data_IF_527946368394
#
_entry.id   IF_527946368394
#
_cell.length_a   1.000
_cell.length_b   1.000
_cell.length_c   1.000
_cell.angle_alpha   90.00
_cell.angle_beta   90.00
_cell.angle_gamma   90.00
#
_symmetry.space_group_name_H-M   'P 1'
#
loop_
_entity.id
_entity.type
_entity.pdbx_description
1 polymer ?
#
# COMPACT_ATOMS: atom_id res chain seq x y z
N UNK A 1 40.03 -28.60 -23.30
CA UNK A 1 41.45 -28.03 -22.85
C UNK A 1 41.20 -27.37 -21.56
N UNK A 2 41.86 -28.10 -20.70
CA UNK A 2 41.87 -27.45 -19.02
C UNK A 2 42.86 -27.00 -18.39
N UNK A 3 42.53 -25.50 -17.60
CA UNK A 3 43.79 -25.13 -17.16
C UNK A 3 43.13 -25.05 -15.68
N UNK A 4 44.28 -25.42 -15.01
CA UNK A 4 44.45 -25.72 -13.55
C UNK A 4 45.27 -24.38 -13.07
N UNK A 5 44.43 -24.13 -12.00
CA UNK A 5 45.33 -23.78 -10.73
C UNK A 5 45.91 -22.40 -10.16
N UNK A 6 45.26 -21.47 -9.70
CA UNK A 6 46.69 -21.34 -8.57
C UNK A 6 46.01 -21.06 -7.17
N UNK A 7 46.41 -21.84 -6.03
CA UNK A 7 46.04 -21.45 -4.23
C UNK A 7 47.50 -20.25 -4.34
N UNK A 8 46.81 -19.38 -3.66
CA UNK A 8 47.35 -18.68 -2.39
C UNK A 8 46.82 -18.47 -1.22
N UNK A 9 48.06 -19.53 0.01
CA UNK A 9 47.53 -19.54 1.05
C UNK A 9 48.71 -18.24 1.48
N UNK A 10 48.39 -17.43 2.45
CA UNK A 10 49.33 -16.52 3.49
C UNK A 10 48.58 -16.32 4.97
N UNK A 11 49.56 -17.07 5.78
CA UNK A 11 49.20 -17.06 7.26
C UNK A 11 50.43 -15.74 7.24
N UNK A 12 50.23 -15.67 8.60
CA UNK A 12 51.39 -14.57 9.64
C UNK A 12 50.60 -13.71 10.35
N UNK A 13 50.60 -13.02 11.82
CA UNK A 13 51.39 -13.72 12.88
C UNK A 13 50.81 -13.28 13.88
N UNK A 14 50.71 -13.78 15.05
CA UNK A 14 50.72 -13.09 16.34
C UNK A 14 50.95 -11.67 17.03
N UNK A 15 50.39 -11.47 18.17
CA UNK A 15 50.83 -10.41 19.11
C UNK A 15 49.88 -9.84 20.09
N UNK A 16 49.73 -10.64 21.34
CA UNK A 16 49.89 -10.40 22.37
C UNK A 16 49.57 -8.94 22.94
N UNK A 17 49.13 -9.56 24.17
CA UNK A 17 49.18 -8.50 25.55
C UNK A 17 47.73 -7.88 26.12
N UNK A 18 46.69 -7.93 26.81
CA UNK A 18 46.30 -7.34 28.03
C UNK A 18 45.23 -6.24 27.71
N UNK A 19 44.47 -5.29 29.05
CA UNK A 19 44.06 -5.96 30.26
C UNK A 19 42.85 -6.09 30.18
N UNK A 20 42.49 -7.27 31.01
CA UNK A 20 40.86 -7.62 31.70
C UNK A 20 40.25 -6.37 32.37
N UNK A 21 39.41 -5.89 31.67
CA UNK A 21 38.32 -4.47 31.59
C UNK A 21 37.24 -5.58 32.49
N UNK A 22 37.15 -5.51 33.62
CA UNK A 22 36.12 -5.83 34.64
C UNK A 22 34.68 -5.21 34.22
N UNK A 23 33.86 -5.09 33.05
CA UNK A 23 32.20 -4.25 33.01
C UNK A 23 31.68 -5.54 33.80
N UNK A 24 30.79 -4.30 35.32
CA UNK A 24 29.77 -4.98 35.87
C UNK A 24 28.42 -4.95 34.83
N UNK A 25 28.04 -6.28 35.60
CA UNK A 25 26.90 -6.63 34.85
C UNK A 25 25.40 -6.07 34.76
N UNK A 26 25.13 -4.92 33.89
CA UNK A 26 23.61 -5.05 33.91
C UNK A 26 23.01 -5.99 33.19
N UNK A 27 22.60 -6.42 34.12
CA UNK A 27 21.51 -7.79 33.63
C UNK A 27 20.28 -7.14 33.86
N UNK A 28 19.88 -6.42 32.65
CA UNK A 28 19.02 -5.74 32.04
C UNK A 28 18.00 -7.56 31.57
N UNK A 29 16.73 -7.49 32.10
CA UNK A 29 16.02 -9.01 31.52
C UNK A 29 15.60 -8.01 29.93
N UNK A 30 16.34 -8.78 29.60
CA UNK A 30 16.16 -8.91 27.58
C UNK A 30 15.17 -10.18 28.06
N UNK A 31 13.73 -9.54 27.68
CA UNK A 31 12.75 -10.77 27.64
C UNK A 31 13.10 -10.98 25.92
N UNK A 32 13.71 -12.12 25.71
CA UNK A 32 13.87 -13.12 24.33
C UNK A 32 12.77 -13.76 24.45
N UNK A 33 11.65 -12.48 23.62
CA UNK A 33 10.40 -13.43 23.15
C UNK A 33 10.87 -14.12 21.99
N UNK A 34 10.14 -15.13 21.63
CA UNK A 34 10.81 -16.26 20.31
C UNK A 34 11.25 -15.66 19.04
N UNK A 35 12.55 -15.59 19.08
CA UNK A 35 13.36 -14.91 17.94
C UNK A 35 12.07 -16.31 17.02
N UNK A 36 11.48 -16.26 16.26
CA UNK A 36 10.97 -17.00 14.95
C UNK A 36 12.75 -16.86 14.20
N UNK A 37 12.76 -18.39 13.72
CA UNK A 37 14.04 -18.45 12.79
C UNK A 37 14.14 -17.19 12.22
N UNK A 38 14.94 -16.91 12.20
CA UNK A 38 15.53 -15.93 10.87
C UNK A 38 15.86 -16.49 9.35
N UNK A 39 15.16 -17.19 8.78
CA UNK A 39 15.36 -16.99 7.47
C UNK A 39 15.55 -15.53 7.01
N UNK A 40 16.08 -15.01 6.03
CA UNK A 40 16.12 -14.01 5.33
C UNK A 40 14.94 -13.43 5.52
N UNK A 41 14.77 -12.52 5.91
CA UNK A 41 13.52 -11.71 5.93
C UNK A 41 13.20 -11.09 4.86
N UNK A 42 12.49 -11.55 3.76
CA UNK A 42 11.65 -11.00 2.57
C UNK A 42 10.94 -10.09 2.93
N UNK A 43 11.83 -9.22 3.23
CA UNK A 43 10.84 -7.29 3.15
C UNK A 43 9.74 -7.28 1.90
N UNK A 44 8.78 -8.28 1.88
CA UNK A 44 8.57 -7.70 0.84
C UNK A 44 7.72 -6.39 0.78
N UNK A 45 8.07 -4.97 0.22
CA UNK A 45 7.71 -3.85 0.27
C UNK A 45 6.11 -3.64 -0.24
N UNK A 46 5.80 -3.09 1.13
CA UNK A 46 4.58 -2.65 1.24
C UNK A 46 4.43 -1.35 -0.01
N UNK A 47 2.82 -1.73 -0.92
CA UNK A 47 3.06 -0.60 -1.34
C UNK A 47 3.08 0.61 -1.11
N UNK A 48 4.15 2.13 -2.05
CA UNK A 48 4.43 3.03 -2.00
C UNK A 48 4.06 3.46 -3.26
N UNK A 49 4.12 5.12 -3.43
CA UNK A 49 4.08 6.04 -4.72
C UNK A 49 5.13 6.76 -3.93
N UNK A 50 5.82 6.58 -5.65
CA UNK A 50 7.24 7.98 -5.27
C UNK A 50 7.25 8.37 -6.40
N UNK A 51 8.00 9.74 -6.80
CA UNK A 51 8.05 10.16 -8.32
C UNK A 51 6.95 9.84 -9.41
N UNK A 52 6.00 9.58 -9.26
CA UNK A 52 5.22 9.08 -10.61
C UNK A 52 5.48 7.71 -10.30
N UNK A 53 5.92 6.97 -9.52
CA UNK A 53 6.10 5.24 -9.55
C UNK A 53 5.34 4.93 -8.28
N UNK A 54 4.53 4.08 -9.00
CA UNK A 54 4.05 3.22 -7.73
C UNK A 54 4.85 1.78 -7.71
N UNK A 55 5.01 1.31 -6.52
CA UNK A 55 5.95 0.15 -6.14
C UNK A 55 5.19 -0.81 -5.50
N UNK A 56 5.09 -2.02 -5.83
CA UNK A 56 4.23 -2.75 -4.38
C UNK A 56 5.16 -4.47 -4.80
N UNK A 57 5.68 -5.01 -3.55
CA UNK A 57 5.99 -6.74 -3.28
C UNK A 57 5.04 -7.26 -3.58
N UNK A 58 5.49 -8.36 -4.28
CA UNK A 58 4.35 -9.74 -4.22
C UNK A 58 5.38 -10.46 -3.75
N UNK A 59 4.96 -11.52 -2.65
CA UNK A 59 5.62 -12.39 -2.05
C UNK A 59 5.66 -14.39 -2.89
N UNK A 60 6.00 -13.93 -4.30
CA UNK A 60 5.52 -14.97 -5.36
C UNK A 60 6.83 -14.75 -6.63
N UNK A 61 7.04 -16.07 -7.20
CA UNK A 61 8.35 -16.34 -7.99
C UNK A 61 7.71 -15.18 -8.90
N UNK A 62 8.80 -14.42 -9.94
CA UNK A 62 8.58 -13.69 -11.04
C UNK A 62 7.68 -14.26 -12.49
N UNK A 63 7.95 -15.20 -12.33
CA UNK A 63 7.25 -15.98 -13.83
C UNK A 63 5.63 -16.01 -13.18
N UNK A 64 5.13 -16.21 -12.06
CA UNK A 64 3.83 -16.34 -11.43
C UNK A 64 3.37 -15.24 -11.31
N UNK A 65 3.72 -13.62 -11.37
CA UNK A 65 3.77 -12.32 -11.21
C UNK A 65 3.35 -11.47 -12.46
N UNK A 66 4.71 -12.63 -13.50
CA UNK A 66 3.74 -11.92 -14.86
C UNK A 66 2.92 -12.61 -15.61
N UNK A 67 2.37 -13.53 -15.57
CA UNK A 67 1.20 -14.54 -15.95
C UNK A 67 -0.07 -13.32 -15.36
N UNK A 68 0.13 -13.00 -14.42
CA UNK A 68 -0.76 -12.41 -13.60
C UNK A 68 -1.32 -10.88 -13.94
N UNK A 69 0.12 -10.38 -14.08
CA UNK A 69 0.12 -9.34 -14.97
C UNK A 69 -0.48 -9.72 -16.28
N UNK A 70 -0.11 -10.29 -17.13
CA UNK A 70 -1.33 -10.76 -18.52
C UNK A 70 -2.32 -10.47 -18.43
N UNK A 71 -3.09 -11.37 -17.45
CA UNK A 71 -4.36 -11.16 -16.67
C UNK A 71 -5.08 -9.97 -16.68
N UNK A 72 -4.32 -9.19 -15.98
CA UNK A 72 -4.75 -7.62 -15.25
C UNK A 72 -4.36 -6.59 -15.90
N UNK A 73 -3.48 -6.98 -17.48
CA UNK A 73 -3.43 -6.02 -18.54
C UNK A 73 -4.83 -6.22 -19.06
N UNK A 74 -5.47 -7.33 -19.67
CA UNK A 74 -6.15 -7.84 -20.07
C UNK A 74 -7.67 -6.94 -19.81
N UNK A 75 -7.96 -7.66 -18.53
CA UNK A 75 -9.31 -6.93 -17.52
C UNK A 75 -9.10 -5.49 -17.68
N UNK A 76 -8.13 -4.55 -17.59
CA UNK A 76 -7.80 -3.20 -17.83
C UNK A 76 -7.96 -2.51 -19.02
N UNK A 77 -8.20 -3.58 -20.21
CA UNK A 77 -8.02 -3.32 -21.60
C UNK A 77 -6.51 -2.54 -21.96
N UNK A 78 -5.54 -3.28 -21.37
CA UNK A 78 -4.22 -2.23 -21.40
C UNK A 78 -3.50 -2.98 -22.99
N UNK A 79 -3.33 -2.27 -23.64
CA UNK A 79 -2.90 -2.82 -24.75
C UNK A 79 -1.25 -2.98 -24.65
N UNK A 80 -1.11 -3.95 -24.99
CA UNK A 80 1.01 -4.03 -24.39
C UNK A 80 1.23 -3.50 -26.15
N UNK A 81 2.46 -2.37 -26.10
CA UNK A 81 3.16 -2.09 -27.08
C UNK A 81 4.73 -1.98 -26.98
N UNK A 82 5.02 -2.63 -28.00
CA UNK A 82 6.07 -3.16 -28.43
C UNK A 82 6.70 -4.66 -27.91
N UNK A 83 7.82 -4.91 -27.70
CA UNK A 83 8.54 -6.36 -27.21
C UNK A 83 8.23 -6.13 -25.85
N UNK A 84 8.25 -7.19 -25.26
CA UNK A 84 8.58 -7.12 -23.48
C UNK A 84 10.11 -7.24 -23.36
N UNK A 85 10.63 -6.25 -22.48
CA UNK A 85 12.51 -6.94 -22.28
C UNK A 85 12.44 -7.24 -21.13
N UNK A 86 13.29 -9.03 -21.42
CA UNK A 86 13.19 -9.83 -20.08
C UNK A 86 14.63 -9.78 -19.63
N UNK A 87 15.27 -9.43 -18.82
CA UNK A 87 16.90 -9.38 -18.57
C UNK A 87 16.82 -10.58 -17.12
N UNK A 88 17.63 -10.88 -16.79
CA UNK A 88 18.04 -12.41 -15.80
C UNK A 88 17.01 -11.28 -14.45
N UNK A 89 17.76 -10.34 -14.02
CA UNK A 89 16.54 -9.71 -13.01
C UNK A 89 15.44 -8.68 -12.93
N UNK A 90 15.52 -8.18 -14.24
CA UNK A 90 14.08 -7.16 -14.19
C UNK A 90 13.44 -8.01 -15.26
N UNK A 91 11.98 -7.62 -15.59
CA UNK A 91 10.98 -7.52 -16.67
C UNK A 91 10.25 -6.56 -17.34
N UNK A 92 10.76 -5.71 -18.04
CA UNK A 92 9.76 -4.34 -18.57
C UNK A 92 8.38 -4.53 -19.50
N UNK A 93 7.19 -4.48 -19.61
CA UNK A 93 6.30 -4.43 -20.35
C UNK A 93 6.01 -2.86 -20.37
N UNK A 94 5.91 -2.30 -21.74
CA UNK A 94 5.76 -1.18 -22.59
C UNK A 94 3.91 -1.36 -22.73
N UNK A 95 2.92 -0.76 -22.49
CA UNK A 95 1.51 -0.70 -23.11
C UNK A 95 0.78 0.85 -22.53
N UNK A 96 -0.36 0.66 -23.11
CA UNK A 96 -1.34 1.76 -23.29
C UNK A 96 -2.70 1.60 -22.70
N UNK A 97 -3.44 2.27 -22.56
CA UNK A 97 -4.35 2.34 -21.67
C UNK A 97 -5.98 2.20 -22.61
N UNK A 98 -6.63 2.11 -22.01
CA UNK A 98 -7.86 2.20 -23.24
C UNK A 98 -8.36 3.81 -23.94
N UNK A 99 -7.52 5.06 -22.84
CA UNK A 99 -7.88 6.33 -22.82
C UNK A 99 -6.22 6.90 -23.54
N UNK A 100 -5.61 5.81 -23.95
CA UNK A 100 -4.58 6.17 -24.53
C UNK A 100 -2.99 6.00 -23.86
N UNK A 101 -3.41 6.48 -23.01
CA UNK A 101 -2.32 7.14 -21.80
C UNK A 101 -0.92 5.68 -22.00
N UNK A 102 -0.18 5.84 -22.04
CA UNK A 102 0.84 5.42 -21.74
C UNK A 102 1.14 4.58 -20.38
N UNK A 103 1.52 3.36 -20.43
CA UNK A 103 1.65 2.73 -18.84
C UNK A 103 3.21 1.72 -19.25
N UNK A 104 4.05 2.70 -18.60
CA UNK A 104 5.34 1.90 -18.08
C UNK A 104 5.50 0.86 -17.17
N UNK A 105 5.79 -0.97 -17.42
CA UNK A 105 5.52 -1.82 -15.56
C UNK A 105 7.01 -2.48 -15.87
N UNK A 106 7.13 -2.38 -14.84
CA UNK A 106 8.54 -3.06 -14.76
C UNK A 106 8.73 -4.22 -13.37
N UNK A 107 8.72 -5.42 -13.50
CA UNK A 107 9.26 -6.43 -12.62
C UNK A 107 10.73 -6.47 -12.45
N UNK A 108 10.74 -6.45 -10.91
CA UNK A 108 12.30 -6.95 -10.27
C UNK A 108 12.07 -8.11 -9.81
N UNK A 109 13.17 -9.26 -10.28
CA UNK A 109 13.30 -10.00 -9.33
C UNK A 109 13.98 -9.90 -7.41
N UNK A 110 13.50 -10.56 -6.92
CA UNK A 110 14.01 -10.41 -5.21
C UNK A 110 14.35 -11.42 -4.82
N UNK A 111 14.70 -12.78 -5.45
CA UNK A 111 14.44 -13.95 -4.97
C UNK A 111 12.81 -14.84 -5.15
N UNK A 112 12.68 -15.24 -4.36
CA UNK A 112 11.24 -15.59 -3.79
C UNK A 112 10.15 -14.42 -4.13
N UNK A 113 10.51 -13.16 -3.69
CA UNK A 113 9.82 -12.12 -4.28
C UNK A 113 9.88 -11.58 -5.47
N UNK A 114 8.80 -10.79 -6.05
CA UNK A 114 8.99 -9.84 -7.02
C UNK A 114 8.59 -8.56 -6.89
N UNK A 115 8.98 -7.78 -7.07
CA UNK A 115 8.80 -6.10 -6.92
C UNK A 115 8.27 -5.70 -7.97
N UNK A 116 7.06 -5.14 -7.80
CA UNK A 116 6.21 -4.66 -9.42
C UNK A 116 6.37 -3.04 -9.15
N UNK A 117 6.94 -2.39 -10.68
CA UNK A 117 6.68 -1.21 -10.78
C UNK A 117 5.70 -0.70 -11.48
N UNK A 118 4.71 0.40 -11.44
CA UNK A 118 3.96 0.73 -12.29
C UNK A 118 4.00 2.70 -12.23
N UNK A 119 3.84 3.04 -13.77
CA UNK A 119 3.95 4.26 -13.82
C UNK A 119 2.68 4.43 -15.27
N UNK A 120 1.66 5.22 -15.23
CA UNK A 120 1.09 5.72 -15.76
C UNK A 120 0.71 7.19 -16.51
N UNK A 121 1.10 7.42 -17.33
CA UNK A 121 1.34 8.96 -18.20
C UNK A 121 2.70 9.22 -18.03
N UNK A 122 2.94 10.44 -18.35
CA UNK A 122 3.66 11.13 -18.66
C UNK A 122 4.58 11.46 -16.94
N UNK A 123 3.68 11.79 -15.98
CA UNK A 123 3.98 12.33 -14.68
C UNK A 123 3.71 11.55 -13.68
N UNK A 124 2.80 10.34 -14.08
CA UNK A 124 2.54 9.46 -12.95
C UNK A 124 1.26 9.80 -12.61
N UNK A 125 0.08 8.55 -12.86
CA UNK A 125 -1.02 8.95 -12.12
C UNK A 125 -1.46 7.91 -10.94
N UNK A 126 -1.21 8.16 -9.71
CA UNK A 126 -1.46 7.18 -8.66
C UNK A 126 -2.64 6.64 -8.47
N UNK A 127 -3.08 6.88 -8.72
CA UNK A 127 -5.11 6.12 -9.05
C UNK A 127 -5.12 5.00 -9.37
N UNK A 128 -4.49 5.12 -11.29
CA UNK A 128 -4.52 4.18 -12.22
C UNK A 128 -3.76 3.39 -11.46
N UNK A 129 -2.07 4.15 -11.29
CA UNK A 129 -1.05 2.82 -11.07
C UNK A 129 -1.55 2.09 -9.61
N UNK A 130 -1.93 2.26 -8.86
CA UNK A 130 -2.73 1.92 -7.87
C UNK A 130 -3.80 0.65 -8.56
N UNK A 131 -4.52 1.37 -9.21
CA UNK A 131 -5.58 0.09 -9.82
C UNK A 131 -5.06 -1.17 -10.61
N UNK A 132 -3.81 -0.82 -11.10
CA UNK A 132 -3.38 -1.57 -11.73
C UNK A 132 -2.34 -3.08 -11.39
N UNK A 133 -1.53 -2.28 -9.93
CA UNK A 133 -1.06 -2.72 -8.37
C UNK A 133 -2.55 -3.51 -7.98
N UNK A 134 -3.41 -3.05 -7.73
CA UNK A 134 -4.91 -4.01 -7.16
C UNK A 134 -5.60 -5.20 -7.83
N UNK A 135 -5.29 -4.95 -9.07
CA UNK A 135 -5.80 -6.09 -10.09
C UNK A 135 -4.99 -6.80 -10.54
N UNK A 136 -3.80 -6.83 -10.57
CA UNK A 136 -2.49 -7.96 -10.33
C UNK A 136 -2.55 -8.72 -8.87
N UNK A 137 -2.63 -7.86 -7.57
CA UNK A 137 -2.96 -8.36 -7.01
C UNK A 137 -3.69 -9.24 -6.17
N UNK A 138 -5.11 -8.98 -7.16
CA UNK A 138 -6.21 -9.90 -6.93
C UNK A 138 -6.20 -11.11 -8.04
N UNK A 139 -5.37 -11.08 -8.76
CA UNK A 139 -5.17 -12.38 -9.87
C UNK A 139 -4.08 -13.21 -9.12
N UNK A 140 -3.42 -12.50 -8.22
CA UNK A 140 -2.53 -13.80 -7.56
C UNK A 140 -3.06 -14.26 -6.34
N UNK A 141 -4.11 -13.87 -5.97
CA UNK A 141 -5.00 -14.15 -4.73
C UNK A 141 -3.98 -13.34 -3.28
N UNK A 142 -3.36 -12.78 -3.48
CA UNK A 142 -3.16 -11.93 -2.38
C UNK A 142 -3.95 -10.84 -2.00
N UNK A 143 -4.84 -9.79 -2.83
CA UNK A 143 -5.96 -9.08 -2.11
C UNK A 143 -6.67 -10.48 -1.83
N UNK A 144 -7.69 -10.35 -0.78
CA UNK A 144 -9.22 -10.40 -0.55
C UNK A 144 -9.64 -9.82 -1.73
N UNK A 145 -10.59 -10.50 -2.32
CA UNK A 145 -11.47 -9.29 -3.30
C UNK A 145 -12.51 -8.59 -2.68
N UNK A 146 -12.19 -8.00 -1.79
CA UNK A 146 -13.01 -6.78 -0.83
C UNK A 146 -12.14 -5.60 -0.40
N UNK A 147 -11.19 -5.42 -1.08
CA UNK A 147 -10.37 -4.29 -0.94
C UNK A 147 -10.75 -2.87 -2.01
N UNK A 148 -12.12 -2.82 -2.33
CA UNK A 148 -11.86 -1.61 -3.27
C UNK A 148 -12.30 -0.76 -1.33
N UNK A 149 -12.27 0.84 -1.44
CA UNK A 149 -12.74 1.12 -0.90
C UNK A 149 -14.03 1.93 -0.84
N UNK A 150 -15.16 1.30 -1.32
CA UNK A 150 -16.07 1.89 -1.60
C UNK A 150 -17.31 0.72 -1.21
N UNK A 151 -17.14 0.19 -0.02
CA UNK A 151 -18.53 -0.84 0.44
C UNK A 151 -18.18 -0.79 1.91
N UNK A 152 -18.31 0.06 2.87
CA UNK A 152 -18.04 0.27 3.69
C UNK A 152 -19.40 1.22 4.16
N UNK A 153 -20.18 1.89 3.75
CA UNK A 153 -21.31 2.33 3.86
C UNK A 153 -22.92 1.48 3.74
N UNK A 154 -22.58 0.17 3.36
CA UNK A 154 -23.73 -0.49 3.10
C UNK A 154 -24.08 -1.82 4.71
N UNK A 155 -23.29 -1.80 5.41
CA UNK A 155 -23.82 -2.94 6.72
C UNK A 155 -24.55 -2.33 7.75
N UNK A 156 -24.72 -1.32 7.36
CA UNK A 156 -25.85 -0.93 8.95
C UNK A 156 -27.31 -0.98 8.51
N UNK A 157 -28.29 -0.93 7.39
CA UNK A 157 -29.47 -0.83 6.65
C UNK A 157 -30.17 -2.34 6.49
N UNK A 158 -29.65 -3.62 7.30
CA UNK A 158 -30.18 -4.93 7.14
C UNK A 158 -30.35 -5.64 8.34
N UNK A 159 -30.85 -5.42 9.41
CA UNK A 159 -31.44 -6.41 10.61
C UNK A 159 -32.37 -5.44 11.46
N UNK A 160 -33.70 -6.04 12.00
CA UNK A 160 -34.81 -6.00 12.54
C UNK A 160 -35.22 -4.68 12.39
N UNK A 161 -36.54 -5.03 12.06
CA UNK A 161 -37.82 -4.41 12.14
C UNK A 161 -38.02 -5.50 13.94
N UNK A 162 -37.73 -4.43 14.95
CA UNK A 162 -38.28 -4.90 16.04
C UNK A 162 -38.27 -3.55 16.99
N UNK A 163 -39.09 -3.25 17.45
CA UNK A 163 -38.84 -1.95 18.95
C UNK A 163 -37.71 -1.03 19.08
N UNK A 164 -37.83 -0.49 18.11
CA UNK A 164 -36.72 0.70 18.51
C UNK A 164 -37.26 1.46 19.67
N UNK A 165 -36.68 1.00 20.92
CA UNK A 165 -36.65 2.09 22.02
C UNK A 165 -35.66 3.19 21.71
N UNK A 166 -35.81 4.37 21.86
CA UNK A 166 -35.26 5.66 21.50
C UNK A 166 -33.99 6.35 22.93
N UNK A 167 -33.70 5.63 23.61
CA UNK A 167 -32.85 5.42 24.59
C UNK A 167 -31.21 5.19 24.83
N UNK A 168 -31.01 4.78 23.81
CA UNK A 168 -29.22 4.31 23.75
C UNK A 168 -28.55 4.28 22.75
N UNK A 169 -28.36 6.20 22.27
CA UNK A 169 -27.06 6.43 21.15
C UNK A 169 -26.00 6.88 21.99
N UNK A 170 -25.23 6.49 22.77
CA UNK A 170 -23.70 6.96 23.57
C UNK A 170 -23.36 8.04 22.90
N UNK A 171 -23.63 9.33 22.93
CA UNK A 171 -22.54 10.20 22.55
C UNK A 171 -22.37 10.52 21.22
N UNK A 172 -22.26 11.57 20.89
CA UNK A 172 -22.38 12.30 19.50
C UNK A 172 -23.20 12.93 18.77
N UNK A 173 -24.27 13.09 19.17
CA UNK A 173 -25.01 14.13 18.36
C UNK A 173 -25.44 15.27 19.13
N UNK A 174 -24.81 15.95 19.10
CA UNK A 174 -25.51 16.89 19.45
C UNK A 174 -26.79 17.31 18.65
N UNK A 175 -27.87 17.80 19.51
CA UNK A 175 -29.18 17.67 19.01
C UNK A 175 -29.10 18.52 18.12
N UNK A 176 -29.18 18.55 17.08
CA UNK A 176 -29.49 19.79 15.51
C UNK A 176 -30.74 20.81 16.07
N UNK A 177 -30.21 22.06 16.63
CA UNK A 177 -31.25 22.81 17.23
C UNK A 177 -32.68 23.25 16.81
N UNK A 178 -33.28 23.01 16.61
CA UNK A 178 -34.81 23.44 15.36
C UNK A 178 -34.52 24.54 15.13
N UNK A 179 -34.94 24.39 13.71
CA UNK A 179 -34.90 26.08 13.24
C UNK A 179 -35.54 27.05 14.08
N UNK A 180 -36.88 25.99 15.02
CA UNK A 180 -37.73 27.15 15.23
C UNK A 180 -37.19 28.17 16.39
N UNK A 181 -35.98 27.93 16.82
CA UNK A 181 -34.81 28.97 17.97
C UNK A 181 -33.81 29.37 17.13
N UNK A 182 -33.88 29.26 15.73
CA UNK A 182 -33.03 29.93 15.11
C UNK A 182 -33.07 31.27 13.98
N UNK A 183 -34.68 31.33 14.38
CA UNK A 183 -35.49 32.54 13.71
C UNK A 183 -36.54 33.33 14.49
N UNK A 184 -35.93 33.36 15.59
CA UNK A 184 -37.01 34.32 17.52
C UNK A 184 -36.27 35.88 17.12
N UNK A 185 -35.18 36.42 16.51
CA UNK A 185 -34.70 37.24 16.51
C UNK A 185 -34.41 38.64 16.03
N UNK A 186 -35.06 38.67 14.53
CA UNK A 186 -35.17 39.84 14.21
C UNK A 186 -36.40 40.37 13.47
N UNK A 187 -37.43 40.01 14.10
CA UNK A 187 -38.98 40.45 14.03
C UNK A 187 -39.69 41.73 14.68
N UNK A 188 -39.22 42.39 15.29
CA UNK A 188 -39.65 43.07 16.20
C UNK A 188 -39.15 44.26 16.57
N UNK A 189 -38.89 45.32 15.68
CA UNK A 189 -38.51 46.85 15.79
C UNK A 189 -39.51 47.92 14.68
N UNK A 190 -40.64 47.42 14.35
CA UNK A 190 -41.47 48.66 14.03
C UNK A 190 -42.76 49.46 15.10
N UNK A 191 -42.08 50.53 15.74
CA UNK A 191 -42.82 50.80 16.98
C UNK A 191 -42.69 51.97 16.32
N UNK A 192 -43.68 53.13 15.31
CA UNK A 192 -44.47 54.00 16.06
C UNK A 192 -43.19 55.25 15.52
N UNK A 193 -43.35 56.25 14.20
CA UNK A 193 -43.16 57.05 13.94
C UNK A 193 -44.38 57.54 13.17
N UNK A 194 -45.12 57.88 14.32
CA UNK A 194 -46.78 58.74 13.85
C UNK A 194 -45.95 60.12 13.49
N UNK A 195 -46.53 60.37 12.08
CA UNK A 195 -47.05 61.78 11.75
C UNK A 195 -47.03 62.99 12.92
N UNK A 196 -46.84 64.30 12.47
CA UNK A 196 -47.59 65.27 12.13
C UNK A 196 -47.04 66.26 11.74
N UNK A 197 -47.93 67.42 11.00
CA UNK A 197 -46.84 68.65 10.34
C UNK A 197 -46.21 70.13 10.47
#
# INVERSE_FOLDING_TARGET
MTVRAKVAAGRIARGIGGPALLILGLSGCQTTGPIGQGGPSLVVPTYSYTSGMASQGFARPRTEVEAALGEAMDDLQIRRVGLVEADAEATRVHGRTADGRRVDLTLLDRGPATEARVRVGLFGDEDAARTVLNRLAAHLGTLPAEASPMQDLTGLATDANADADPATIPYFSRQAVPDSVMLRGFGEANGTSSLLP
#
